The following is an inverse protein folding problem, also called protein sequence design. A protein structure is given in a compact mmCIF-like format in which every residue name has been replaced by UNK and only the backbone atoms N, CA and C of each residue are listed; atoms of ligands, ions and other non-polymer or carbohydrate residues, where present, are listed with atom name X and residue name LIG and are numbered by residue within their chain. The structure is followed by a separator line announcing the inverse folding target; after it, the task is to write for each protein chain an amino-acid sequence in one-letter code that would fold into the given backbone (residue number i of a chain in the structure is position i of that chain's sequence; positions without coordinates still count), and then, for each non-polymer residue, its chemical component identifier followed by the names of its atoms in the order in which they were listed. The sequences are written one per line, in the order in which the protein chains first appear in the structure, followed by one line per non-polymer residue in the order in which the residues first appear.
data_IF_466918243008
#
_entry.id   IF_466918243008
#
_cell.length_a   1.000
_cell.length_b   1.000
_cell.length_c   1.000
_cell.angle_alpha   90.00
_cell.angle_beta   90.00
_cell.angle_gamma   90.00
#
_symmetry.space_group_name_H-M   'P 1'
#
loop_
_entity.id
_entity.type
_entity.pdbx_description
1 polymer ?
#
# COMPACT_ATOMS: atom_id res chain seq x y z
N UNK A 1 -4.03 -30.10 -24.85
CA UNK A 1 -5.46 -28.87 -24.61
C UNK A 1 -4.96 -27.93 -24.42
N UNK A 2 -4.50 -26.80 -24.87
CA UNK A 2 -4.28 -25.51 -25.11
C UNK A 2 -5.35 -24.75 -25.11
N UNK A 3 -5.71 -23.91 -23.30
CA UNK A 3 -6.64 -22.91 -23.36
C UNK A 3 -5.34 -21.27 -23.73
N UNK A 4 -6.22 -21.05 -25.18
CA UNK A 4 -5.89 -19.14 -25.76
C UNK A 4 -6.71 -18.48 -24.23
N UNK A 5 -5.29 -17.93 -24.23
CA UNK A 5 -6.43 -16.90 -23.13
C UNK A 5 -5.80 -15.55 -24.07
N UNK A 6 -7.43 -15.15 -23.98
CA UNK A 6 -7.61 -14.16 -25.39
C UNK A 6 -6.98 -12.90 -24.54
N UNK A 7 -6.07 -12.15 -25.18
CA UNK A 7 -5.82 -10.62 -25.05
C UNK A 7 -7.03 -9.62 -25.36
N UNK A 8 -7.54 -9.22 -24.80
CA UNK A 8 -8.82 -8.29 -24.90
C UNK A 8 -8.38 -6.74 -24.91
N UNK A 9 -7.17 -6.47 -24.54
CA UNK A 9 -7.02 -5.07 -24.07
C UNK A 9 -6.66 -4.00 -25.34
N UNK A 10 -6.58 -4.47 -26.59
CA UNK A 10 -6.03 -3.35 -27.42
C UNK A 10 -7.02 -3.22 -28.57
N UNK A 11 -8.17 -4.17 -28.62
CA UNK A 11 -9.57 -3.43 -29.60
C UNK A 11 -10.52 -2.52 -29.03
N UNK A 12 -10.06 -2.10 -28.29
CA UNK A 12 -11.44 -0.80 -27.79
C UNK A 12 -11.22 0.47 -27.85
N UNK A 13 -9.63 0.88 -28.27
CA UNK A 13 -8.73 2.37 -28.67
C UNK A 13 -9.25 2.31 -30.32
N UNK A 14 -9.50 1.55 -30.89
CA UNK A 14 -9.44 1.43 -32.61
C UNK A 14 -10.63 1.85 -33.03
N UNK A 15 -11.62 1.16 -31.94
CA UNK A 15 -13.32 1.33 -32.51
C UNK A 15 -14.04 2.27 -31.89
N UNK A 16 -13.37 3.34 -31.03
CA UNK A 16 -14.26 4.10 -30.52
C UNK A 16 -13.89 5.47 -31.97
N UNK A 17 -13.42 5.77 -32.83
CA UNK A 17 -13.16 6.46 -34.04
C UNK A 17 -14.05 6.03 -34.73
N UNK A 18 -14.80 4.91 -34.94
CA UNK A 18 -16.24 4.27 -35.90
C UNK A 18 -17.53 4.28 -35.10
N UNK A 19 -17.21 4.35 -33.76
CA UNK A 19 -18.79 4.50 -32.79
C UNK A 19 -19.32 5.75 -32.94
N UNK A 20 -18.65 7.27 -32.98
CA UNK A 20 -19.00 8.58 -32.87
C UNK A 20 -19.92 8.60 -34.45
N UNK A 21 -20.43 7.62 -34.93
CA UNK A 21 -21.36 7.71 -36.19
C UNK A 21 -22.56 7.33 -35.49
N UNK A 22 -22.71 6.34 -34.29
CA UNK A 22 -24.22 6.03 -34.28
C UNK A 22 -24.85 6.12 -33.15
N UNK A 23 -24.11 6.68 -31.77
CA UNK A 23 -25.14 7.39 -31.54
C UNK A 23 -25.59 9.15 -31.00
N UNK A 24 -26.88 8.85 -31.66
CA UNK A 24 -27.67 9.63 -31.62
C UNK A 24 -27.25 10.68 -30.53
N UNK A 25 -26.95 11.95 -30.25
CA UNK A 25 -27.14 12.63 -29.24
C UNK A 25 -28.56 12.94 -28.53
N UNK A 26 -28.17 12.07 -27.31
CA UNK A 26 -28.81 11.62 -26.48
C UNK A 26 -28.41 12.92 -25.41
N UNK A 27 -29.18 14.34 -25.14
CA UNK A 27 -28.19 14.92 -24.46
C UNK A 27 -29.11 14.28 -22.85
N UNK A 28 -28.53 13.41 -22.67
CA UNK A 28 -29.02 12.51 -21.28
C UNK A 28 -28.61 13.26 -20.20
N UNK A 29 -29.02 14.37 -19.77
CA UNK A 29 -28.65 15.17 -18.89
C UNK A 29 -29.30 14.07 -17.48
N UNK A 30 -28.13 13.99 -16.96
CA UNK A 30 -28.46 12.66 -15.39
C UNK A 30 -28.92 13.81 -13.90
N UNK A 31 -28.32 14.68 -14.18
CA UNK A 31 -28.43 15.63 -12.94
C UNK A 31 -28.78 16.89 -14.01
N UNK A 32 -30.01 17.94 -13.00
CA UNK A 32 -29.90 19.64 -13.54
C UNK A 32 -30.69 20.19 -11.97
N UNK A 33 -29.84 21.36 -11.41
CA UNK A 33 -30.32 21.92 -10.45
C UNK A 33 -29.46 23.40 -10.86
N UNK A 34 -30.16 24.07 -10.50
CA UNK A 34 -29.94 25.82 -10.39
C UNK A 34 -28.82 26.42 -11.65
N UNK A 35 -29.56 25.83 -12.54
CA UNK A 35 -29.27 26.36 -14.05
C UNK A 35 -27.78 25.24 -14.09
N UNK A 36 -27.18 23.87 -13.65
CA UNK A 36 -25.88 23.68 -13.68
C UNK A 36 -26.99 22.10 -14.30
N UNK A 37 -26.06 21.81 -15.66
CA UNK A 37 -26.64 20.66 -16.01
C UNK A 37 -25.28 19.33 -15.82
N UNK A 38 -25.64 18.24 -15.24
CA UNK A 38 -24.18 17.40 -15.83
C UNK A 38 -25.00 16.30 -16.72
N UNK A 39 -24.28 15.90 -18.18
CA UNK A 39 -24.65 15.14 -18.64
C UNK A 39 -24.46 13.54 -18.68
N UNK A 40 -24.82 12.24 -18.90
CA UNK A 40 -23.99 11.10 -18.86
C UNK A 40 -22.66 11.12 -19.32
N UNK A 41 -22.26 11.74 -20.00
CA UNK A 41 -20.90 11.41 -21.40
C UNK A 41 -20.14 11.89 -19.97
N UNK A 42 -20.12 13.91 -19.31
CA UNK A 42 -19.56 14.47 -18.67
C UNK A 42 -19.38 13.38 -17.04
N UNK A 43 -20.19 12.58 -16.96
CA UNK A 43 -19.88 11.83 -15.10
C UNK A 43 -19.63 10.73 -15.69
N UNK A 44 -19.33 9.91 -16.55
CA UNK A 44 -18.76 9.31 -17.24
C UNK A 44 -17.39 9.22 -17.45
N UNK A 45 -16.84 10.57 -18.12
CA UNK A 45 -15.68 10.87 -18.60
C UNK A 45 -14.91 11.45 -16.90
N UNK A 46 -15.79 11.64 -16.03
CA UNK A 46 -15.16 12.00 -15.25
C UNK A 46 -14.59 11.26 -14.43
N UNK A 47 -15.75 9.95 -14.15
CA UNK A 47 -15.39 9.00 -14.01
C UNK A 47 -14.40 8.10 -13.97
N UNK A 48 -13.80 7.90 -15.31
CA UNK A 48 -12.76 7.01 -15.99
C UNK A 48 -11.58 7.88 -15.53
N UNK A 49 -11.22 9.39 -14.88
CA UNK A 49 -10.12 9.80 -14.96
C UNK A 49 -9.77 9.44 -13.53
N UNK A 50 -10.90 9.67 -13.06
CA UNK A 50 -10.60 9.51 -11.72
C UNK A 50 -10.59 8.15 -10.45
N UNK A 51 -10.66 7.10 -11.31
CA UNK A 51 -11.10 6.06 -11.01
C UNK A 51 -10.22 4.97 -11.34
N UNK A 52 -9.25 4.14 -10.86
CA UNK A 52 -8.19 3.34 -11.18
C UNK A 52 -8.16 2.68 -12.16
N UNK A 53 -7.81 2.67 -13.51
CA UNK A 53 -8.22 1.51 -14.95
C UNK A 53 -8.65 -0.14 -14.23
N UNK A 54 -7.80 -0.48 -13.78
CA UNK A 54 -7.47 -1.61 -12.89
C UNK A 54 -8.69 -1.80 -12.02
N UNK A 55 -9.25 -1.14 -11.41
CA UNK A 55 -9.98 -1.08 -10.35
C UNK A 55 -11.73 -0.60 -10.58
N UNK A 56 -12.17 -0.20 -11.67
CA UNK A 56 -13.13 1.05 -12.31
C UNK A 56 -14.40 -0.57 -12.21
N UNK A 57 -14.22 -0.94 -13.00
CA UNK A 57 -15.67 -1.98 -12.33
C UNK A 57 -16.17 -2.24 -10.63
N UNK A 58 -15.09 -2.57 -10.06
CA UNK A 58 -15.22 -2.80 -8.49
C UNK A 58 -15.31 -1.50 -7.82
N UNK A 59 -14.92 -0.31 -8.45
CA UNK A 59 -15.14 1.04 -7.85
C UNK A 59 -16.45 1.27 -8.17
N UNK A 60 -17.19 1.12 -9.38
CA UNK A 60 -17.85 1.50 -9.52
C UNK A 60 -19.47 0.53 -9.27
N UNK A 61 -19.17 -0.63 -8.82
CA UNK A 61 -20.08 -1.28 -8.36
C UNK A 61 -20.61 -0.89 -6.98
N UNK A 62 -19.63 -0.57 -6.20
CA UNK A 62 -20.09 0.11 -4.87
C UNK A 62 -21.16 0.75 -4.40
N UNK A 63 -21.84 0.70 -3.61
CA UNK A 63 -23.22 1.51 -3.02
C UNK A 63 -22.53 3.29 -3.54
N UNK A 64 -23.28 4.23 -4.08
CA UNK A 64 -23.52 5.56 -4.31
C UNK A 64 -21.93 5.77 -5.20
N UNK A 65 -21.83 5.04 -5.27
CA UNK A 65 -20.75 5.41 -6.76
C UNK A 65 -20.91 6.55 -7.55
N UNK A 66 -21.71 6.14 -8.71
CA UNK A 66 -22.34 7.08 -9.12
C UNK A 66 -22.86 8.69 -8.63
N UNK A 67 -23.53 8.13 -7.40
CA UNK A 67 -24.04 9.35 -6.70
C UNK A 67 -22.84 10.22 -5.87
N UNK A 68 -21.76 9.65 -6.07
CA UNK A 68 -20.85 10.52 -5.40
C UNK A 68 -19.63 11.22 -6.82
N UNK A 69 -20.19 10.31 -7.75
CA UNK A 69 -19.35 10.77 -9.18
C UNK A 69 -20.29 12.01 -9.45
N UNK A 70 -21.46 12.30 -9.46
CA UNK A 70 -22.47 13.30 -10.04
C UNK A 70 -22.36 14.58 -8.89
N UNK A 71 -22.32 14.14 -6.92
CA UNK A 71 -22.25 14.92 -6.33
C UNK A 71 -20.73 16.26 -6.70
N UNK A 72 -19.83 15.35 -6.99
CA UNK A 72 -18.19 15.72 -7.17
C UNK A 72 -18.21 16.39 -8.66
N UNK A 73 -18.79 16.09 -9.50
CA UNK A 73 -19.15 17.22 -10.68
C UNK A 73 -20.06 18.21 -10.18
N UNK A 74 -21.51 18.19 -9.85
CA UNK A 74 -21.84 19.42 -9.57
C UNK A 74 -21.21 20.62 -8.20
N UNK A 75 -20.43 20.08 -7.55
CA UNK A 75 -19.36 20.93 -6.97
C UNK A 75 -18.42 22.16 -7.77
N UNK A 76 -17.71 20.81 -8.74
CA UNK A 76 -17.13 21.54 -9.44
C UNK A 76 -17.96 22.47 -10.02
N UNK A 77 -18.75 22.13 -11.02
CA UNK A 77 -19.45 23.02 -11.58
C UNK A 77 -20.35 24.40 -11.11
N UNK A 78 -20.95 24.18 -9.76
CA UNK A 78 -21.38 25.63 -9.13
C UNK A 78 -20.31 26.38 -8.20
N UNK A 79 -19.34 25.81 -7.73
CA UNK A 79 -17.65 26.75 -7.64
C UNK A 79 -17.39 27.35 -9.07
N UNK A 80 -17.26 26.82 -10.19
CA UNK A 80 -16.86 26.99 -11.20
C UNK A 80 -17.68 28.81 -12.08
N UNK A 81 -19.04 28.29 -12.08
CA UNK A 81 -20.05 29.24 -12.45
C UNK A 81 -19.78 30.40 -10.64
N UNK A 82 -19.66 30.29 -10.12
CA UNK A 82 -19.51 31.46 -8.50
C UNK A 82 -18.07 32.34 -9.09
N UNK A 83 -17.10 31.40 -9.14
CA UNK A 83 -15.69 32.36 -9.50
C UNK A 83 -16.26 33.18 -10.80
N UNK A 84 -16.42 32.30 -12.04
CA UNK A 84 -16.36 32.82 -13.36
C UNK A 84 -17.40 34.14 -13.57
N UNK A 85 -18.58 34.53 -12.65
CA UNK A 85 -18.59 35.71 -12.32
C UNK A 85 -18.12 36.86 -11.28
N UNK A 86 -16.90 36.35 -10.53
CA UNK A 86 -16.11 37.33 -10.19
C UNK A 86 -14.99 37.80 -11.26
N UNK A 87 -14.83 39.02 -10.98
CA UNK A 87 -13.37 39.14 -11.86
C UNK A 87 -11.82 38.72 -11.26
N UNK A 88 -11.99 37.79 -10.80
CA UNK A 88 -10.94 37.34 -10.04
C UNK A 88 -9.98 36.80 -11.54
N UNK A 89 -10.46 36.15 -12.73
CA UNK A 89 -9.64 35.64 -13.41
C UNK A 89 -9.29 36.66 -14.59
N UNK A 90 -8.41 36.88 -15.33
CA UNK A 90 -8.87 37.86 -16.92
C UNK A 90 -9.30 36.50 -18.14
N UNK A 91 -9.23 36.53 -18.87
CA UNK A 91 -9.43 36.34 -20.27
C UNK A 91 -8.06 35.17 -20.57
N UNK A 92 -7.35 36.08 -20.35
CA UNK A 92 -5.33 36.02 -20.60
C UNK A 92 -5.50 34.88 -19.85
N UNK A 93 -5.59 34.83 -18.31
CA UNK A 93 -5.15 33.66 -17.61
C UNK A 93 -6.00 32.25 -17.73
N UNK A 94 -7.17 32.53 -17.92
CA UNK A 94 -7.70 31.20 -18.15
C UNK A 94 -7.44 30.54 -19.49
N UNK A 95 -7.45 31.28 -20.00
CA UNK A 95 -6.39 30.48 -21.98
C UNK A 95 -5.53 29.87 -21.26
N UNK A 96 -4.52 30.78 -20.82
CA UNK A 96 -2.93 29.79 -20.04
C UNK A 96 -3.14 28.81 -18.75
N UNK A 97 -4.28 29.11 -18.18
CA UNK A 97 -4.56 28.08 -16.77
C UNK A 97 -4.68 26.45 -17.54
N UNK A 98 -5.75 26.98 -18.76
CA UNK A 98 -6.64 25.83 -19.83
C UNK A 98 -5.41 25.20 -20.43
N UNK A 99 -4.44 25.90 -20.90
CA UNK A 99 -3.53 25.18 -21.84
C UNK A 99 -2.20 24.83 -21.23
N UNK A 100 -1.89 25.06 -20.15
CA UNK A 100 -1.33 24.78 -19.26
C UNK A 100 -1.60 23.15 -18.39
N UNK A 101 -2.73 23.18 -17.82
CA UNK A 101 -3.69 22.03 -17.55
C UNK A 101 -3.27 21.00 -18.66
N UNK A 102 -3.63 21.04 -19.72
CA UNK A 102 -3.76 20.53 -21.03
C UNK A 102 -2.60 19.79 -21.29
N UNK A 103 -1.15 20.70 -21.45
CA UNK A 103 0.21 19.97 -21.37
C UNK A 103 0.46 19.42 -20.71
N UNK A 104 0.13 19.52 -19.20
CA UNK A 104 0.54 18.66 -18.04
C UNK A 104 -0.29 17.75 -17.99
N UNK A 105 -0.93 16.95 -18.85
CA UNK A 105 -2.02 15.91 -18.96
C UNK A 105 -1.42 15.39 -20.39
N UNK A 106 -0.93 16.02 -21.32
CA UNK A 106 -0.02 15.26 -22.53
C UNK A 106 1.45 14.72 -21.82
N UNK A 107 2.03 15.70 -21.20
CA UNK A 107 3.34 15.22 -20.39
C UNK A 107 2.79 13.65 -19.50
N UNK A 108 1.99 13.80 -18.73
CA UNK A 108 1.82 12.93 -17.90
C UNK A 108 1.52 11.63 -19.01
N UNK A 109 0.86 11.99 -19.59
CA UNK A 109 0.39 10.29 -20.52
C UNK A 109 1.40 9.82 -21.86
N UNK A 110 2.35 10.99 -22.05
CA UNK A 110 3.50 10.53 -22.92
C UNK A 110 4.54 9.73 -22.33
N UNK A 111 4.70 10.19 -20.50
CA UNK A 111 5.36 9.33 -19.90
C UNK A 111 5.08 8.20 -19.22
N UNK A 112 3.80 7.97 -19.31
CA UNK A 112 3.08 6.58 -18.86
C UNK A 112 3.13 5.72 -19.79
N UNK A 113 3.07 6.18 -20.82
CA UNK A 113 3.41 5.10 -22.54
C UNK A 113 4.46 4.78 -22.84
N UNK A 114 5.61 5.68 -22.64
CA UNK A 114 7.07 5.52 -22.51
C UNK A 114 7.45 4.58 -21.45
N UNK A 115 7.33 4.96 -20.47
CA UNK A 115 7.53 4.22 -19.01
C UNK A 115 6.73 3.14 -18.96
N UNK A 116 5.84 2.64 -19.71
CA UNK A 116 5.26 1.09 -20.09
C UNK A 116 6.01 0.32 -21.10
N UNK A 117 6.41 0.86 -22.22
CA UNK A 117 6.89 0.26 -23.01
C UNK A 117 8.28 -0.02 -22.79
N UNK A 118 9.11 0.72 -21.98
CA UNK A 118 10.39 0.24 -21.57
C UNK A 118 10.66 -0.78 -20.86
N UNK A 119 9.35 -0.85 -19.18
CA UNK A 119 8.70 -1.68 -18.60
C UNK A 119 8.85 -3.24 -19.18
N UNK A 120 8.17 -3.17 -20.41
CA UNK A 120 8.11 -4.53 -20.98
C UNK A 120 9.40 -4.97 -21.79
N UNK A 121 10.39 -4.45 -21.81
CA UNK A 121 11.68 -4.82 -22.30
C UNK A 121 12.27 -5.40 -21.52
N UNK A 122 11.85 -4.98 -19.74
CA UNK A 122 13.08 -5.38 -18.79
C UNK A 122 12.78 -6.98 -18.68
N UNK A 123 14.04 -7.68 -18.70
CA UNK A 123 13.86 -8.99 -17.91
C UNK A 123 13.88 -8.58 -16.03
N UNK A 124 12.37 -8.56 -15.81
CA UNK A 124 12.55 -8.61 -14.46
C UNK A 124 12.88 -9.76 -13.22
N UNK A 125 12.84 -11.08 -13.87
CA UNK A 125 13.15 -12.13 -13.18
C UNK A 125 15.00 -12.46 -13.26
N UNK A 126 15.43 -12.03 -14.34
CA UNK A 126 16.64 -11.86 -14.18
C UNK A 126 17.49 -10.95 -13.09
N UNK A 127 16.70 -9.22 -12.73
CA UNK A 127 17.06 -8.50 -11.97
C UNK A 127 16.75 -8.74 -10.78
N UNK A 128 15.60 -9.63 -10.56
CA UNK A 128 15.60 -10.17 -9.37
C UNK A 128 15.85 -11.15 -8.97
N UNK A 129 16.88 -12.48 -9.77
CA UNK A 129 17.80 -13.50 -9.04
C UNK A 129 19.18 -12.65 -8.79
N UNK A 130 19.51 -11.23 -9.81
CA UNK A 130 20.86 -10.92 -9.67
C UNK A 130 20.89 -10.42 -7.79
N UNK A 131 19.72 -9.52 -7.71
CA UNK A 131 19.44 -9.00 -6.31
C UNK A 131 19.33 -10.12 -5.53
N UNK A 132 18.73 -11.15 -5.11
CA UNK A 132 18.81 -12.85 -4.73
C UNK A 132 19.58 -13.17 -4.52
N UNK A 133 20.93 -12.70 -5.43
CA UNK A 133 22.00 -13.67 -5.31
C UNK A 133 23.10 -12.67 -4.52
N UNK A 134 23.07 -11.66 -4.63
CA UNK A 134 23.82 -10.57 -3.76
C UNK A 134 23.29 -10.48 -2.89
N UNK A 135 22.28 -10.24 -2.22
CA UNK A 135 21.55 -10.26 -0.95
C UNK A 135 21.13 -11.28 -0.03
N UNK A 136 21.15 -12.49 -0.23
CA UNK A 136 21.15 -13.95 0.11
C UNK A 136 21.07 -13.65 1.41
N UNK A 137 21.77 -12.98 1.97
CA UNK A 137 21.68 -13.12 3.66
C UNK A 137 20.87 -12.52 4.56
N UNK A 138 19.93 -11.33 3.91
CA UNK A 138 19.22 -10.89 3.70
C UNK A 138 17.95 -11.33 4.12
N UNK A 139 17.25 -12.73 3.24
CA UNK A 139 16.12 -13.76 2.67
C UNK A 139 16.22 -14.78 3.63
N UNK A 140 16.92 -14.52 5.37
CA UNK A 140 16.23 -15.41 5.83
C UNK A 140 15.41 -15.31 7.02
N UNK A 141 14.80 -16.71 6.80
CA UNK A 141 13.57 -16.98 8.00
C UNK A 141 13.53 -17.67 9.46
N UNK A 142 13.97 -16.68 10.12
CA UNK A 142 14.27 -17.02 11.63
C UNK A 142 14.26 -18.05 12.02
N UNK A 143 14.82 -19.10 13.33
CA UNK A 143 14.48 -19.90 13.67
C UNK A 143 13.14 -19.61 14.30
N UNK A 144 11.67 -20.49 14.37
CA UNK A 144 10.48 -20.36 15.37
C UNK A 144 10.41 -21.68 16.20
N UNK A 145 9.58 -21.54 17.27
CA UNK A 145 9.11 -22.39 18.00
C UNK A 145 7.83 -22.21 17.99
N UNK A 146 6.84 -23.32 18.72
CA UNK A 146 5.62 -23.45 18.73
C UNK A 146 5.96 -24.29 20.00
N UNK A 147 4.79 -23.36 21.13
CA UNK A 147 4.72 -24.07 22.20
C UNK A 147 2.95 -23.42 22.63
N UNK A 148 2.66 -24.50 23.77
CA UNK A 148 1.80 -24.48 24.43
C UNK A 148 2.59 -23.82 26.18
N UNK A 149 1.23 -22.58 26.41
CA UNK A 149 1.85 -22.06 27.88
C UNK A 149 0.42 -22.19 28.76
N UNK A 150 0.99 -22.12 30.19
CA UNK A 150 0.18 -22.13 31.22
C UNK A 150 0.58 -20.73 32.07
N UNK A 151 -0.31 -19.31 31.84
CA UNK A 151 0.38 -18.16 32.94
C UNK A 151 -0.35 -18.36 34.70
N UNK A 152 -0.03 -18.19 34.98
CA UNK A 152 -0.54 -17.67 36.82
C UNK A 152 0.05 -16.05 36.52
N UNK A 153 -0.97 -15.32 36.49
CA UNK A 153 -0.93 -13.98 36.56
C UNK A 153 -0.56 -13.61 37.75
N UNK A 154 0.53 -12.60 38.16
CA UNK A 154 0.56 -12.06 39.02
C UNK A 154 -0.29 -11.09 39.70
N UNK A 155 -0.80 -10.49 38.54
CA UNK A 155 -1.91 -9.09 38.47
C UNK A 155 -3.22 -9.71 39.42
N UNK A 156 -3.97 -8.91 40.07
CA UNK A 156 -5.00 -9.00 41.05
C UNK A 156 -4.72 -10.26 41.93
N UNK A 157 -3.50 -10.16 42.55
CA UNK A 157 -2.99 -11.37 43.67
C UNK A 157 -1.76 -10.45 44.43
N UNK A 158 -2.00 -10.63 45.86
CA UNK A 158 -0.80 -10.62 46.46
C UNK A 158 0.32 -11.64 46.51
N UNK A 159 1.17 -11.36 47.18
CA UNK A 159 2.55 -12.03 46.83
C UNK A 159 2.73 -13.29 47.32
N UNK A 160 2.06 -13.57 48.61
CA UNK A 160 1.69 -14.85 48.97
C UNK A 160 0.79 -15.96 48.56
N UNK A 161 -0.77 -15.10 47.83
CA UNK A 161 -1.60 -15.80 47.10
C UNK A 161 -1.17 -15.99 45.64
N UNK A 162 0.34 -15.31 45.15
CA UNK A 162 0.60 -15.79 44.03
C UNK A 162 2.05 -16.75 43.79
N UNK A 163 2.70 -16.79 45.19
CA UNK A 163 3.73 -18.11 44.85
C UNK A 163 2.79 -19.23 45.73
N UNK A 164 1.77 -19.32 46.55
CA UNK A 164 1.13 -20.08 47.04
C UNK A 164 0.50 -20.86 45.09
N UNK A 165 -0.18 -20.09 44.46
CA UNK A 165 -0.75 -20.66 43.17
C UNK A 165 0.24 -21.17 42.18
N UNK A 166 1.70 -20.41 42.26
CA UNK A 166 2.89 -21.01 41.48
C UNK A 166 3.10 -22.28 41.97
N UNK A 167 3.00 -22.47 43.18
CA UNK A 167 3.42 -23.82 43.44
C UNK A 167 2.48 -24.72 43.62
N UNK A 168 1.28 -24.49 43.78
CA UNK A 168 0.08 -25.57 43.64
C UNK A 168 0.22 -26.01 41.95
N UNK A 169 0.26 -25.26 40.84
CA UNK A 169 0.29 -25.62 39.45
C UNK A 169 1.68 -26.41 39.39
N UNK A 170 3.08 -26.07 39.50
CA UNK A 170 4.10 -26.78 39.64
C UNK A 170 4.02 -28.30 40.27
N UNK A 171 3.11 -28.15 41.15
CA UNK A 171 3.10 -29.98 41.74
C UNK A 171 2.47 -30.46 40.41
N UNK A 172 1.36 -29.81 40.16
CA UNK A 172 0.73 -30.75 38.97
C UNK A 172 1.50 -31.27 37.65
N UNK A 173 2.55 -29.88 37.77
CA UNK A 173 3.25 -30.26 35.87
C UNK A 173 3.98 -32.25 36.31
N UNK A 174 4.39 -32.04 37.24
CA UNK A 174 5.01 -33.19 37.23
C UNK A 174 4.48 -35.03 37.89
N UNK A 175 3.15 -35.03 37.31
CA UNK A 175 2.13 -35.89 37.34
C UNK A 175 1.38 -35.90 36.28
N UNK A 176 1.12 -37.40 35.63
CA UNK A 176 0.58 -37.71 34.68
C UNK A 176 -0.64 -36.99 34.21
N UNK A 177 -0.77 -35.65 34.38
CA UNK A 177 -1.81 -34.39 33.41
C UNK A 177 -1.99 -34.19 32.62
N UNK A 178 -2.87 -34.19 31.95
CA UNK A 178 -3.23 -33.48 30.33
C UNK A 178 -2.59 -31.77 30.92
N UNK A 179 -1.39 -31.49 30.27
CA UNK A 179 -1.43 -30.13 30.16
C UNK A 179 -2.45 -28.93 29.62
N UNK A 180 -2.89 -29.41 28.40
CA UNK A 180 -4.12 -28.39 27.94
C UNK A 180 -5.03 -28.56 28.81
N UNK A 181 -5.54 -29.33 29.64
CA UNK A 181 -6.52 -29.47 30.62
C UNK A 181 -6.03 -28.96 31.83
N UNK A 182 -5.02 -28.98 32.39
CA UNK A 182 -4.12 -27.55 33.30
C UNK A 182 -4.41 -26.05 32.96
N UNK A 183 -4.08 -26.19 31.32
CA UNK A 183 -4.41 -24.94 30.73
C UNK A 183 -5.49 -24.45 30.97
N UNK A 184 -7.00 -24.98 30.67
CA UNK A 184 -8.11 -24.69 30.71
C UNK A 184 -8.65 -24.48 31.89
N UNK A 185 -8.32 -25.38 32.97
CA UNK A 185 -8.46 -25.03 34.70
C UNK A 185 -7.35 -23.51 35.30
N UNK A 186 -6.53 -23.40 34.88
CA UNK A 186 -5.44 -22.38 36.04
C UNK A 186 -4.91 -21.93 35.02
N UNK A 187 -4.81 -21.82 33.43
CA UNK A 187 -4.58 -20.74 33.04
C UNK A 187 -5.16 -18.91 33.40
N UNK A 188 -4.55 -17.88 33.50
CA UNK A 188 -5.19 -16.82 33.52
C UNK A 188 -4.77 -16.35 32.28
N UNK A 189 -4.29 -16.59 31.45
CA UNK A 189 -4.02 -15.96 29.93
C UNK A 189 -5.45 -15.85 29.51
N UNK A 190 -6.37 -14.65 29.02
CA UNK A 190 -7.75 -14.59 28.36
C UNK A 190 -7.11 -15.52 27.18
N UNK A 191 -6.01 -15.52 26.78
CA UNK A 191 -6.13 -16.05 25.25
C UNK A 191 -6.55 -17.59 25.12
N UNK A 192 -6.33 -18.59 26.00
CA UNK A 192 -6.13 -19.78 26.54
C UNK A 192 -8.03 -20.20 26.22
N UNK A 193 -8.54 -19.56 26.86
CA UNK A 193 -9.92 -20.37 26.21
C UNK A 193 -10.49 -20.37 24.83
N UNK A 194 -9.72 -19.74 24.04
CA UNK A 194 -9.81 -19.80 22.51
C UNK A 194 -8.31 -20.57 21.94
N UNK A 195 -7.19 -20.93 22.06
CA UNK A 195 -6.54 -21.21 21.61
C UNK A 195 -5.70 -22.57 22.38
N UNK A 196 -6.49 -22.91 23.92
CA UNK A 196 -5.77 -23.59 24.65
C UNK A 196 -4.26 -23.92 24.78
N UNK A 197 -3.99 -22.24 24.86
CA UNK A 197 -2.34 -22.25 25.09
C UNK A 197 -1.59 -22.00 24.35
N UNK A 198 -1.92 -22.47 22.98
CA UNK A 198 -1.20 -22.37 21.86
C UNK A 198 -0.72 -21.23 21.26
N UNK A 199 0.35 -20.82 21.24
CA UNK A 199 0.69 -19.67 20.91
C UNK A 199 1.42 -19.34 19.49
N UNK A 200 1.15 -20.42 18.83
CA UNK A 200 1.25 -21.05 17.36
C UNK A 200 2.98 -20.52 16.99
N UNK A 201 3.54 -20.74 16.03
CA UNK A 201 5.21 -20.49 15.73
C UNK A 201 5.11 -19.21 15.88
N UNK A 202 6.25 -18.93 16.46
CA UNK A 202 6.88 -17.29 16.66
C UNK A 202 8.04 -17.63 17.01
N UNK A 203 9.64 -16.29 16.37
CA UNK A 203 10.52 -15.90 16.43
C UNK A 203 10.85 -15.71 17.56
N UNK A 204 12.51 -15.77 18.22
CA UNK A 204 13.00 -15.66 19.62
C UNK A 204 12.78 -14.24 19.88
N UNK A 205 11.95 -12.98 19.40
CA UNK A 205 12.25 -11.46 19.33
C UNK A 205 10.87 -11.16 19.74
N UNK A 206 9.99 -11.92 19.55
CA UNK A 206 8.34 -11.01 19.47
C UNK A 206 8.05 -11.63 21.02
N UNK A 207 8.08 -12.46 21.43
CA UNK A 207 8.15 -12.68 23.67
C UNK A 207 9.06 -11.85 24.16
N UNK A 208 8.92 -11.59 25.89
CA UNK A 208 9.93 -11.48 26.70
C UNK A 208 10.90 -12.24 26.59
N UNK A 209 12.16 -11.79 26.60
CA UNK A 209 13.46 -12.30 26.66
C UNK A 209 13.15 -13.47 27.51
N UNK A 210 13.31 -13.40 28.61
CA UNK A 210 12.81 -14.71 29.95
C UNK A 210 12.02 -15.80 29.15
N UNK A 211 10.62 -15.79 28.70
CA UNK A 211 10.14 -16.29 28.29
C UNK A 211 10.40 -17.17 26.75
N UNK A 212 11.25 -16.42 25.84
CA UNK A 212 11.92 -16.89 24.61
C UNK A 212 13.02 -17.39 25.11
N UNK A 213 13.92 -17.15 26.23
CA UNK A 213 15.11 -17.80 26.19
C UNK A 213 14.67 -19.35 26.52
N UNK A 214 13.47 -19.60 27.75
CA UNK A 214 13.07 -20.91 28.40
C UNK A 214 12.43 -21.64 27.13
N UNK A 215 11.84 -21.32 25.69
CA UNK A 215 10.97 -21.78 24.62
C UNK A 215 11.94 -22.45 23.85
N UNK A 216 12.89 -22.12 23.43
CA UNK A 216 13.91 -21.74 22.93
C UNK A 216 14.67 -22.56 23.11
N UNK A 217 15.06 -22.77 24.50
CA UNK A 217 15.86 -24.26 25.23
C UNK A 217 15.41 -25.11 24.89
N UNK A 218 13.79 -25.30 24.94
CA UNK A 218 13.36 -26.74 24.80
C UNK A 218 13.43 -27.50 23.92
N UNK A 219 14.23 -28.90 23.40
CA UNK A 219 14.08 -29.55 22.18
C UNK A 219 13.35 -30.74 21.87
N UNK A 220 12.79 -31.22 22.79
CA UNK A 220 11.80 -32.54 22.72
C UNK A 220 9.78 -32.54 22.60
N UNK A 221 9.55 -32.74 21.43
CA UNK A 221 8.11 -32.42 21.80
C UNK A 221 7.23 -32.73 23.22
N UNK A 222 6.91 -32.29 23.99
CA UNK A 222 6.06 -32.90 25.00
C UNK A 222 7.00 -32.40 26.46
N UNK A 223 7.99 -31.49 25.95
CA UNK A 223 8.96 -31.08 27.38
C UNK A 223 8.52 -29.66 27.57
N UNK A 224 8.55 -30.03 29.56
CA UNK A 224 7.83 -28.75 29.67
C UNK A 224 9.01 -27.96 30.68
N UNK A 225 9.25 -26.62 30.70
CA UNK A 225 10.14 -25.97 31.36
C UNK A 225 9.14 -25.06 32.32
N UNK A 226 9.63 -24.61 33.68
CA UNK A 226 8.93 -23.93 34.54
C UNK A 226 8.65 -23.79 35.89
N UNK A 227 8.68 -22.83 36.83
CA UNK A 227 7.95 -21.77 36.44
C UNK A 227 9.09 -20.45 36.01
N UNK A 228 8.86 -19.88 34.43
CA UNK A 228 9.24 -18.95 33.85
C UNK A 228 9.09 -17.64 34.08
N UNK A 229 9.57 -16.74 35.00
CA UNK A 229 9.27 -15.31 35.70
C UNK A 229 9.32 -14.30 34.19
N UNK A 230 7.87 -13.43 34.44
CA UNK A 230 7.95 -12.77 33.27
C UNK A 230 7.58 -11.17 34.48
N UNK A 231 6.97 -10.00 33.33
CA UNK A 231 6.58 -8.94 33.66
C UNK A 231 4.59 -9.09 33.95
N UNK A 232 4.24 -10.41 33.64
CA UNK A 232 3.04 -10.73 33.75
C UNK A 232 2.76 -12.06 34.97
N UNK A 233 3.99 -12.95 35.36
CA UNK A 233 3.65 -13.23 36.03
C UNK A 233 4.59 -14.45 35.82
N UNK A 234 4.24 -16.21 36.46
CA UNK A 234 4.77 -17.32 36.27
C UNK A 234 4.53 -17.87 34.74
N UNK A 235 5.19 -18.12 33.94
CA UNK A 235 4.47 -19.27 32.72
C UNK A 235 5.22 -20.79 33.26
N UNK A 236 4.45 -21.73 33.01
CA UNK A 236 4.78 -22.69 32.31
C UNK A 236 4.54 -23.02 30.63
N UNK A 237 5.48 -24.01 30.44
CA UNK A 237 5.65 -23.78 28.64
C UNK A 237 5.89 -25.00 28.41
N UNK A 238 5.24 -25.34 27.26
CA UNK A 238 5.39 -27.21 26.89
C UNK A 238 5.88 -26.92 25.09
N UNK A 239 7.13 -27.25 24.93
CA UNK A 239 7.27 -27.62 23.61
C UNK A 239 6.46 -28.10 22.79
N UNK A 240 6.17 -27.73 21.50
CA UNK A 240 5.53 -28.52 20.29
C UNK A 240 6.16 -29.08 19.24
N UNK A 241 6.88 -27.79 18.49
CA UNK A 241 7.61 -28.27 17.46
C UNK A 241 8.37 -26.70 17.53
N UNK A 242 9.42 -27.19 16.02
CA UNK A 242 10.57 -26.23 15.73
C UNK A 242 10.71 -25.95 14.43
N UNK A 243 10.62 -24.80 13.87
CA UNK A 243 11.66 -24.68 12.15
C UNK A 243 12.41 -23.77 12.71
N UNK A 244 13.39 -24.75 12.04
CA UNK A 244 15.25 -24.01 11.87
C UNK A 244 14.96 -22.93 11.43
N UNK A 245 15.64 -21.79 11.69
CA UNK A 245 16.35 -21.20 10.20
C UNK A 245 17.06 -21.46 9.11
N UNK A 246 16.40 -20.75 7.93
CA UNK A 246 16.86 -21.16 6.67
C UNK A 246 16.91 -19.79 5.77
N UNK A 247 17.39 -20.31 4.78
CA UNK A 247 17.49 -19.00 3.74
C UNK A 247 16.15 -18.93 2.78
N UNK A 248 15.41 -18.49 3.05
CA UNK A 248 14.60 -18.05 1.55
C UNK A 248 14.77 -18.70 0.36
N UNK A 249 14.22 -19.57 -0.68
CA UNK A 249 14.96 -19.70 -1.61
C UNK A 249 14.28 -18.73 -2.50
N UNK A 250 14.59 -18.32 -3.81
CA UNK A 250 14.53 -17.31 -4.94
C UNK A 250 13.33 -17.47 -5.05
N UNK A 251 12.10 -18.75 -5.26
CA UNK A 251 11.00 -18.82 -5.26
C UNK A 251 9.99 -18.62 -4.75
N UNK A 252 10.21 -18.58 -3.47
CA UNK A 252 9.86 -18.03 -2.01
C UNK A 252 9.37 -16.39 -2.27
N UNK A 253 11.05 -15.94 -2.82
CA UNK A 253 10.81 -14.07 -2.40
C UNK A 253 10.35 -13.31 -4.10
N UNK A 254 10.86 -14.10 -4.99
CA UNK A 254 10.71 -13.54 -6.81
C UNK A 254 9.74 -12.66 -6.95
N UNK A 255 8.52 -13.35 -6.71
CA UNK A 255 7.04 -11.63 -6.96
C UNK A 255 7.73 -10.96 -5.87
N UNK A 256 8.06 -10.94 -5.08
CA UNK A 256 8.11 -9.78 -3.89
C UNK A 256 9.46 -8.99 -4.19
N UNK A 257 10.09 -9.16 -4.83
CA UNK A 257 11.94 -8.73 -5.40
C UNK A 257 11.21 -8.05 -6.75
N UNK A 258 10.16 -8.77 -7.69
CA UNK A 258 9.90 -8.07 -9.19
C UNK A 258 9.17 -6.77 -8.71
N UNK A 259 8.12 -6.94 -7.49
CA UNK A 259 7.01 -5.77 -7.26
C UNK A 259 8.51 -4.69 -6.43
N UNK A 260 9.36 -5.29 -6.03
CA UNK A 260 10.29 -3.96 -5.32
C UNK A 260 11.10 -3.47 -6.69
N UNK A 261 11.77 -4.31 -7.21
CA UNK A 261 12.28 -3.40 -8.56
C UNK A 261 11.42 -2.95 -9.41
N UNK A 262 10.16 -3.00 -9.52
CA UNK A 262 9.54 -2.38 -10.28
C UNK A 262 9.24 -0.94 -9.97
N UNK A 263 9.22 -0.91 -8.53
CA UNK A 263 8.34 0.22 -8.24
C UNK A 263 9.58 0.88 -7.92
N UNK A 264 10.79 0.54 -7.75
CA UNK A 264 12.18 1.83 -8.00
C UNK A 264 12.52 2.01 -9.03
N UNK A 265 12.18 1.13 -10.49
CA UNK A 265 12.80 1.61 -11.65
C UNK A 265 11.76 2.26 -12.37
N UNK A 266 10.63 2.23 -12.05
CA UNK A 266 9.35 3.36 -12.33
C UNK A 266 9.64 4.80 -12.46
N UNK A 267 9.93 5.28 -11.24
CA UNK A 267 10.49 6.83 -11.18
C UNK A 267 11.73 7.15 -11.38
N UNK A 268 12.70 6.18 -11.51
CA UNK A 268 14.28 6.41 -12.74
C UNK A 268 14.04 6.34 -13.64
N UNK A 269 13.49 5.78 -14.76
CA UNK A 269 13.07 5.64 -16.30
C UNK A 269 11.77 7.15 -16.54
N UNK A 270 11.45 7.64 -15.31
CA UNK A 270 10.84 8.77 -15.41
C UNK A 270 11.78 10.24 -15.47
N UNK A 271 12.80 10.29 -14.51
CA UNK A 271 13.58 10.57 -14.54
C UNK A 271 14.34 11.00 -15.99
N UNK A 272 15.07 9.44 -16.44
CA UNK A 272 15.66 9.09 -17.61
C UNK A 272 15.05 9.83 -18.42
N UNK A 273 13.83 9.85 -18.84
CA UNK A 273 13.01 10.00 -19.96
C UNK A 273 12.77 11.79 -20.21
N UNK A 274 12.53 12.52 -18.68
CA UNK A 274 12.62 13.85 -18.94
C UNK A 274 13.99 14.29 -19.08
N UNK A 275 15.14 13.84 -18.68
CA UNK A 275 16.40 14.40 -19.28
C UNK A 275 16.61 14.22 -20.48
N UNK A 276 16.16 13.48 -21.25
CA UNK A 276 16.56 12.82 -22.53
C UNK A 276 15.83 14.23 -23.41
N UNK A 277 14.49 14.49 -23.19
CA UNK A 277 13.97 15.57 -23.71
C UNK A 277 15.23 17.23 -23.60
N UNK A 278 15.03 17.25 -22.07
CA UNK A 278 16.12 18.43 -21.77
C UNK A 278 17.28 18.69 -22.16
N UNK A 279 17.88 17.41 -22.54
CA UNK A 279 19.14 17.65 -23.34
C UNK A 279 18.87 17.87 -24.62
N UNK A 280 17.76 18.14 -25.15
CA UNK A 280 17.47 18.56 -26.50
C UNK A 280 17.96 20.03 -26.70
N UNK A 281 18.12 20.98 -25.34
CA UNK A 281 17.50 22.21 -25.23
C UNK A 281 19.04 22.89 -24.41
N UNK A 282 20.10 21.88 -24.28
CA UNK A 282 21.36 22.10 -23.05
C UNK A 282 21.87 23.11 -23.72
N UNK A 283 22.20 23.13 -24.58
CA UNK A 283 23.05 24.10 -25.62
C UNK A 283 22.36 25.50 -25.56
N UNK A 284 21.16 25.75 -25.59
CA UNK A 284 20.14 26.95 -25.96
C UNK A 284 20.43 27.43 -24.30
N UNK A 285 20.27 26.52 -23.51
CA UNK A 285 20.65 26.99 -22.04
C UNK A 285 21.93 27.65 -21.30
N UNK A 286 22.58 27.11 -21.99
CA UNK A 286 24.28 27.86 -21.87
C UNK A 286 24.43 28.93 -22.02
N UNK A 287 23.65 29.87 -23.16
CA UNK A 287 23.34 30.48 -23.94
C UNK A 287 22.76 31.93 -23.16
N UNK A 288 21.88 31.37 -22.34
CA UNK A 288 21.01 32.24 -21.10
C UNK A 288 21.83 33.27 -20.70
N UNK A 289 21.66 33.91 -19.96
CA UNK A 289 22.11 35.44 -19.22
C UNK A 289 21.45 35.07 -18.12
N UNK A 290 21.54 33.73 -17.45
CA UNK A 290 20.43 33.64 -15.83
C UNK A 290 20.59 34.74 -14.86
N UNK A 291 20.94 35.62 -14.84
CA UNK A 291 21.21 37.20 -14.26
C UNK A 291 20.42 37.99 -14.66
N UNK A 292 20.30 38.42 -15.94
CA UNK A 292 19.70 39.34 -16.42
C UNK A 292 18.23 38.67 -16.70
N UNK A 293 17.88 37.22 -16.93
CA UNK A 293 16.17 36.58 -17.14
C UNK A 293 15.70 36.90 -15.77
N UNK A 294 17.16 36.39 -14.41
CA UNK A 294 16.71 36.52 -13.04
C UNK A 294 15.61 37.91 -12.70
N UNK A 295 16.43 38.92 -12.94
CA UNK A 295 16.39 40.43 -13.05
C UNK A 295 14.99 40.62 -13.24
N UNK A 296 14.41 40.52 -14.32
CA UNK A 296 13.60 40.54 -15.62
C UNK A 296 12.14 40.06 -14.80
N UNK A 297 12.43 38.57 -14.29
CA UNK A 297 11.59 38.37 -13.35
C UNK A 297 11.11 38.92 -11.95
N UNK A 298 12.04 39.19 -11.46
CA UNK A 298 11.93 39.85 -10.12
C UNK A 298 11.40 41.18 -10.32
N UNK A 299 11.73 41.99 -11.47
CA UNK A 299 10.98 43.09 -11.59
C UNK A 299 9.44 43.07 -12.34
N UNK A 300 9.26 41.99 -13.13
CA UNK A 300 7.79 41.32 -13.72
C UNK A 300 7.10 41.02 -11.94
N UNK A 301 7.61 40.40 -11.34
CA UNK A 301 7.18 39.77 -10.15
C UNK A 301 6.42 41.24 -9.34
N UNK A 302 6.91 42.12 -8.65
CA UNK A 302 7.03 43.19 -8.07
C UNK A 302 5.72 44.04 -8.30
N UNK A 303 5.83 44.30 -10.21
CA UNK A 303 4.78 45.09 -10.90
C UNK A 303 3.75 44.30 -10.47
N UNK A 304 3.52 43.01 -10.61
CA UNK A 304 2.32 42.13 -10.43
C UNK A 304 1.76 42.00 -8.72
N UNK A 305 2.51 42.39 -8.24
CA UNK A 305 2.25 42.06 -6.56
C UNK A 305 1.38 43.35 -6.26
N UNK A 306 1.34 44.24 -6.46
CA UNK A 306 0.42 45.38 -6.07
C UNK A 306 -1.01 45.59 -6.44
N UNK A 307 -0.98 44.39 -7.48
CA UNK A 307 -2.64 44.00 -8.16
C UNK A 307 -2.78 42.62 -7.94
N UNK A 308 -2.50 41.81 -7.37
CA UNK A 308 -3.21 40.58 -6.82
C UNK A 308 -4.31 40.88 -5.70
N UNK A 309 -5.48 40.20 -6.56
CA UNK A 309 -6.46 40.38 -5.44
C UNK A 309 -6.79 39.64 -4.53
N UNK A 310 -6.31 40.07 -2.92
CA UNK A 310 -6.42 39.35 -1.66
C UNK A 310 -7.28 38.33 -1.46
#
# INVERSE_FOLDING_TARGET
MKKTIFIFAFALLASLHLATAGFAQIDDIVLQRDGIHISFEEAFNYSLRHTNPDAYEASMSKPLATTRVLKNLYVLKRVATSVEGSSSFTAAEREYLVEDIYRRQLLERYLADEIAARMEKVDWRGLAQAEYAQRKADFVSPEEVRVEHLLVSIENRDFDAFVARVRDVDSLMNSDNDFVELIKQYSDDPSAARNNGDLGYFSRRRMQPAFSDAAFALTEPGEIVGPVMTSFGAHFIRFIDRREEHYKSFAEVEQRLIKQIKKETEPALREEILAEITDEIESELDEIDEVALLERFLQAYEMQKDNRPH
#
